data_IF_751603199775
#
_entry.id   IF_751603199775
#
_cell.length_a   1.000
_cell.length_b   1.000
_cell.length_c   1.000
_cell.angle_alpha   90.00
_cell.angle_beta   90.00
_cell.angle_gamma   90.00
#
_symmetry.space_group_name_H-M   'P 1'
#
loop_
_entity.id
_entity.type
_entity.pdbx_description
1 polymer ?
#
# COMPACT_ATOMS: atom_id res chain seq x y z
N UNK A 1 20.44 29.74 -32.71
CA UNK A 1 19.63 29.96 -34.13
C UNK A 1 18.18 29.36 -34.05
N UNK A 2 16.92 30.63 -33.53
CA UNK A 2 15.67 30.02 -34.15
C UNK A 2 15.31 30.48 -35.17
N UNK A 3 15.06 29.58 -36.09
CA UNK A 3 14.22 29.91 -37.52
C UNK A 3 12.75 30.64 -37.19
N UNK A 4 12.48 31.44 -37.60
CA UNK A 4 10.97 32.28 -37.04
C UNK A 4 10.35 31.89 -38.41
N UNK A 5 9.11 30.97 -38.38
CA UNK A 5 8.55 31.23 -40.21
C UNK A 5 7.25 32.00 -39.81
N UNK A 6 6.87 33.06 -40.36
CA UNK A 6 5.98 34.04 -40.72
C UNK A 6 4.99 32.80 -41.58
N UNK A 7 3.97 33.61 -41.06
CA UNK A 7 2.43 32.82 -41.58
C UNK A 7 1.69 34.32 -42.06
N UNK A 8 1.70 34.39 -43.56
CA UNK A 8 0.31 35.81 -43.95
C UNK A 8 -0.63 34.93 -43.40
N UNK A 9 -1.47 36.81 -42.99
CA UNK A 9 -3.18 36.26 -43.00
C UNK A 9 -3.55 36.46 -44.33
N UNK A 10 -4.27 35.33 -45.07
CA UNK A 10 -5.42 35.72 -45.48
C UNK A 10 -6.84 35.38 -45.13
N UNK A 11 -7.74 36.59 -45.39
CA UNK A 11 -8.95 36.76 -44.97
C UNK A 11 -9.66 36.42 -46.14
N UNK A 12 -11.21 35.64 -46.16
CA UNK A 12 -12.10 35.47 -47.35
C UNK A 12 -12.89 34.39 -46.97
N UNK A 13 -13.96 34.13 -46.74
CA UNK A 13 -14.85 33.28 -46.19
C UNK A 13 -15.11 32.23 -47.09
N UNK A 14 -15.82 31.13 -46.45
CA UNK A 14 -16.89 30.39 -47.40
C UNK A 14 -17.80 29.51 -45.91
N UNK A 15 -19.08 29.92 -45.39
CA UNK A 15 -19.25 29.00 -44.54
C UNK A 15 -20.06 27.64 -45.30
N UNK A 16 -19.63 26.69 -45.45
CA UNK A 16 -20.00 25.58 -46.19
C UNK A 16 -20.10 24.45 -44.67
N UNK A 17 -21.52 24.94 -44.32
CA UNK A 17 -22.26 23.91 -43.47
C UNK A 17 -21.95 22.41 -43.89
N UNK A 18 -20.70 21.57 -44.01
CA UNK A 18 -20.31 20.26 -44.13
C UNK A 18 -21.11 19.95 -42.87
N UNK A 19 -22.43 18.69 -43.81
CA UNK A 19 -23.26 17.91 -42.93
C UNK A 19 -22.28 16.95 -42.60
N UNK A 20 -21.96 17.24 -41.11
CA UNK A 20 -21.23 16.27 -39.89
C UNK A 20 -22.33 14.91 -39.64
N UNK A 21 -21.63 14.15 -40.44
CA UNK A 21 -22.63 12.43 -40.18
C UNK A 21 -22.42 12.01 -38.34
N UNK A 22 -23.36 11.83 -37.83
CA UNK A 22 -23.05 11.94 -36.25
C UNK A 22 -23.58 10.38 -36.65
N UNK A 23 -22.00 9.76 -36.81
CA UNK A 23 -21.96 8.63 -36.67
C UNK A 23 -21.59 8.39 -35.03
N UNK A 24 -22.99 8.50 -34.50
CA UNK A 24 -23.99 7.33 -33.55
C UNK A 24 -22.36 6.57 -32.99
N UNK A 25 -21.51 6.70 -32.05
CA UNK A 25 -20.71 5.54 -31.99
C UNK A 25 -21.64 4.69 -31.05
N UNK A 26 -22.23 3.80 -31.11
CA UNK A 26 -22.92 2.95 -30.72
C UNK A 26 -22.17 2.80 -29.18
N UNK A 27 -21.62 3.11 -28.34
CA UNK A 27 -21.62 2.64 -27.05
C UNK A 27 -21.39 0.94 -26.77
N UNK A 28 -20.56 0.48 -27.63
CA UNK A 28 -20.90 -1.25 -26.87
C UNK A 28 -21.03 -1.39 -25.11
N UNK A 29 -22.05 -0.85 -24.85
CA UNK A 29 -22.67 -1.10 -23.10
C UNK A 29 -23.09 -2.84 -23.81
N UNK A 30 -22.74 -3.97 -24.43
CA UNK A 30 -23.28 -5.10 -24.17
C UNK A 30 -22.90 -6.18 -23.39
N UNK A 31 -21.91 -5.88 -23.32
CA UNK A 31 -20.88 -7.70 -22.44
C UNK A 31 -20.92 -6.97 -21.00
N UNK A 32 -20.64 -5.96 -20.21
CA UNK A 32 -20.57 -5.60 -18.52
C UNK A 32 -22.10 -5.46 -18.25
N UNK A 33 -23.12 -5.14 -19.10
CA UNK A 33 -24.56 -5.12 -18.33
C UNK A 33 -25.26 -6.26 -18.16
N UNK A 34 -24.86 -7.34 -19.43
CA UNK A 34 -25.72 -8.68 -18.86
C UNK A 34 -24.91 -9.42 -17.72
N UNK A 35 -23.35 -8.87 -17.42
CA UNK A 35 -22.24 -9.63 -16.30
C UNK A 35 -23.24 -9.10 -15.05
N UNK A 36 -23.35 -7.62 -14.91
CA UNK A 36 -23.93 -6.53 -14.01
C UNK A 36 -25.21 -7.06 -13.87
N UNK A 37 -26.46 -7.58 -14.84
CA UNK A 37 -27.75 -8.26 -14.58
C UNK A 37 -27.79 -9.35 -13.29
N UNK A 38 -26.67 -9.71 -12.92
CA UNK A 38 -26.87 -10.90 -12.19
C UNK A 38 -25.61 -10.35 -11.00
N UNK A 39 -24.04 -9.73 -11.33
CA UNK A 39 -23.35 -9.30 -10.34
C UNK A 39 -23.13 -8.22 -9.63
N UNK A 40 -24.38 -7.27 -9.84
CA UNK A 40 -24.29 -6.25 -9.31
C UNK A 40 -25.66 -6.52 -8.22
N UNK A 41 -25.14 -5.70 -6.97
CA UNK A 41 -25.91 -5.60 -6.08
C UNK A 41 -26.39 -3.89 -5.42
N UNK A 42 -27.66 -3.92 -5.43
CA UNK A 42 -28.28 -2.99 -4.62
C UNK A 42 -27.77 -2.98 -3.02
N UNK A 43 -27.62 -2.07 -2.34
CA UNK A 43 -27.13 -2.31 -0.64
C UNK A 43 -28.61 -2.75 -0.09
N UNK A 44 -28.24 -3.94 0.52
CA UNK A 44 -28.75 -4.51 1.73
C UNK A 44 -29.52 -5.89 1.39
N UNK A 45 -29.26 -6.28 0.30
CA UNK A 45 -29.99 -7.52 -0.10
C UNK A 45 -28.89 -8.81 0.31
N UNK A 46 -29.40 -9.93 0.51
CA UNK A 46 -28.79 -11.23 0.38
C UNK A 46 -28.38 -11.91 -0.70
N UNK A 47 -26.93 -12.09 -0.94
CA UNK A 47 -26.54 -12.50 -2.38
C UNK A 47 -26.84 -13.82 -2.21
N UNK A 48 -28.01 -14.37 -3.26
CA UNK A 48 -27.99 -15.87 -3.97
C UNK A 48 -26.67 -16.06 -4.33
N UNK A 49 -25.78 -16.00 -5.20
CA UNK A 49 -24.59 -15.99 -5.78
C UNK A 49 -22.92 -15.36 -4.92
N UNK A 50 -22.19 -16.41 -5.01
CA UNK A 50 -20.83 -15.75 -4.68
C UNK A 50 -20.41 -14.66 -5.54
N UNK A 51 -21.07 -14.12 -5.95
CA UNK A 51 -19.22 -12.92 -6.59
C UNK A 51 -20.92 -11.38 -6.43
N UNK A 52 -20.30 -10.18 -5.03
CA UNK A 52 -21.15 -8.83 -5.68
C UNK A 52 -20.39 -7.71 -5.76
N UNK A 53 -20.12 -7.21 -7.45
CA UNK A 53 -19.46 -6.30 -7.52
C UNK A 53 -20.00 -4.67 -7.70
N UNK A 54 -19.63 -3.93 -7.02
CA UNK A 54 -19.99 -2.65 -6.53
C UNK A 54 -19.63 -1.91 -8.23
N UNK A 55 -20.40 -1.72 -8.96
CA UNK A 55 -20.53 -1.12 -10.11
C UNK A 55 -19.99 0.10 -9.92
N UNK A 56 -19.92 1.52 -9.12
CA UNK A 56 -19.37 2.61 -8.82
C UNK A 56 -18.14 2.25 -8.71
N UNK A 57 -18.03 1.63 -7.53
CA UNK A 57 -16.65 1.37 -7.11
C UNK A 57 -15.99 0.70 -8.66
N UNK A 58 -16.18 -0.34 -9.39
CA UNK A 58 -15.51 -0.40 -10.36
C UNK A 58 -15.35 0.53 -11.44
N UNK A 59 -16.04 1.46 -12.09
CA UNK A 59 -15.58 2.26 -12.41
C UNK A 59 -15.11 3.49 -12.40
N UNK A 60 -15.01 3.43 -10.86
CA UNK A 60 -13.72 4.44 -10.27
C UNK A 60 -12.56 4.11 -10.58
N UNK A 61 -12.43 2.47 -10.34
CA UNK A 61 -11.44 1.96 -10.10
C UNK A 61 -10.20 2.55 -11.37
N UNK A 62 -8.72 2.20 -11.50
CA UNK A 62 -7.70 2.21 -12.56
C UNK A 62 -8.38 1.46 -14.06
N UNK A 63 -9.41 0.07 -13.75
CA UNK A 63 -9.90 -0.35 -14.61
C UNK A 63 -11.00 -0.58 -15.20
N UNK A 64 -11.63 0.11 -14.85
CA UNK A 64 -13.18 0.74 -14.91
C UNK A 64 -13.78 0.96 -16.31
N UNK A 65 -11.88 0.84 -17.11
CA UNK A 65 -13.25 1.29 -18.53
C UNK A 65 -12.19 -0.22 -19.25
N UNK A 66 -12.25 -1.37 -18.70
CA UNK A 66 -12.08 -2.65 -19.18
C UNK A 66 -13.48 -3.30 -19.11
N UNK A 67 -13.78 -4.30 -19.72
CA UNK A 67 -14.88 -5.47 -19.94
C UNK A 67 -14.88 -6.23 -18.83
N UNK A 68 -15.19 -6.77 -18.09
CA UNK A 68 -15.46 -8.25 -17.20
C UNK A 68 -14.32 -9.47 -17.93
N UNK A 69 -15.30 -9.68 -19.24
CA UNK A 69 -14.76 -10.42 -19.59
C UNK A 69 -12.51 -10.49 -20.27
N UNK A 70 -12.23 -9.38 -20.24
CA UNK A 70 -11.02 -9.05 -20.62
C UNK A 70 -10.35 -9.68 -18.75
N UNK A 71 -10.55 -9.79 -17.67
CA UNK A 71 -10.00 -10.72 -16.83
C UNK A 71 -10.58 -11.98 -16.23
N UNK A 72 -11.88 -11.85 -16.66
CA UNK A 72 -12.79 -13.13 -16.78
C UNK A 72 -12.77 -14.48 -17.86
N UNK A 73 -11.93 -14.62 -17.97
CA UNK A 73 -11.29 -15.41 -19.77
C UNK A 73 -12.39 -16.95 -19.43
N UNK A 74 -12.66 -17.25 -20.62
CA UNK A 74 -13.52 -18.45 -20.51
C UNK A 74 -15.27 -18.33 -20.32
N UNK A 75 -15.77 -16.45 -19.92
CA UNK A 75 -17.22 -16.67 -19.08
C UNK A 75 -18.41 -15.97 -20.59
N UNK A 76 -17.69 -16.48 -21.69
CA UNK A 76 -18.55 -15.59 -23.17
C UNK A 76 -20.03 -15.58 -23.11
N UNK A 77 -20.79 -17.27 -22.11
CA UNK A 77 -21.72 -17.89 -22.75
C UNK A 77 -22.65 -17.87 -21.20
N UNK A 78 -23.73 -17.51 -21.41
CA UNK A 78 -24.60 -16.87 -19.97
C UNK A 78 -25.67 -17.87 -19.97
N UNK A 79 -26.21 -18.92 -18.57
CA UNK A 79 -25.12 -18.93 -17.94
C UNK A 79 -23.85 -19.86 -17.76
N UNK A 80 -22.93 -19.35 -17.46
CA UNK A 80 -21.39 -19.68 -17.25
C UNK A 80 -21.35 -20.78 -17.07
N UNK A 81 -20.81 -22.13 -17.81
CA UNK A 81 -19.65 -22.94 -17.18
C UNK A 81 -18.11 -22.81 -17.29
N UNK A 82 -17.45 -22.87 -16.62
CA UNK A 82 -16.39 -22.43 -16.28
C UNK A 82 -15.68 -23.54 -17.72
N UNK A 83 -15.36 -22.97 -18.80
CA UNK A 83 -14.56 -23.85 -20.07
C UNK A 83 -13.00 -23.60 -19.49
N UNK A 84 -12.44 -24.79 -18.89
CA UNK A 84 -10.94 -24.57 -18.70
C UNK A 84 -10.12 -24.62 -20.08
N UNK A 85 -10.28 -25.21 -20.87
CA UNK A 85 -9.60 -25.01 -22.40
C UNK A 85 -9.65 -23.93 -23.64
N UNK A 86 -10.27 -22.68 -22.83
CA UNK A 86 -9.92 -21.32 -24.05
C UNK A 86 -8.78 -20.66 -22.66
N UNK A 87 -8.40 -21.07 -21.82
CA UNK A 87 -6.89 -20.19 -21.11
C UNK A 87 -5.66 -21.22 -21.51
N UNK A 88 -4.67 -20.39 -21.92
CA UNK A 88 -3.29 -20.44 -22.21
C UNK A 88 -2.63 -21.78 -20.63
N UNK A 89 -1.99 -22.16 -21.40
CA UNK A 89 -1.22 -23.11 -20.11
C UNK A 89 -0.56 -22.35 -19.22
N UNK A 90 0.32 -21.72 -19.68
CA UNK A 90 1.44 -20.72 -18.95
C UNK A 90 0.16 -19.98 -17.91
N UNK A 91 -0.96 -19.17 -18.26
CA UNK A 91 -1.84 -18.71 -17.40
C UNK A 91 -2.27 -19.50 -16.26
N UNK A 92 -2.95 -20.96 -16.96
CA UNK A 92 -3.63 -21.54 -15.87
C UNK A 92 -2.46 -22.71 -14.40
N UNK A 93 -1.20 -22.12 -15.03
CA UNK A 93 -0.22 -22.70 -14.48
C UNK A 93 -0.27 -21.30 -12.85
N UNK A 94 -0.17 -20.07 -13.70
CA UNK A 94 0.01 -19.25 -12.30
C UNK A 94 -1.79 -19.06 -11.29
N UNK A 95 -2.85 -19.46 -12.45
CA UNK A 95 -4.21 -19.83 -12.34
C UNK A 95 -4.44 -20.94 -10.51
N UNK A 96 -3.40 -21.90 -11.35
CA UNK A 96 -3.59 -23.05 -9.82
C UNK A 96 -2.91 -22.55 -8.71
N UNK A 97 -1.48 -21.68 -8.45
CA UNK A 97 -1.02 -21.16 -7.67
C UNK A 97 -1.62 -20.17 -6.73
N UNK A 98 -2.86 -19.67 -7.02
CA UNK A 98 -3.90 -18.77 -7.03
C UNK A 98 -5.00 -19.32 -6.48
N UNK A 99 -5.45 -20.42 -6.73
CA UNK A 99 -6.54 -21.10 -6.32
C UNK A 99 -7.06 -20.74 -5.40
N UNK A 100 -6.37 -21.36 -3.97
CA UNK A 100 -6.54 -20.55 -2.35
C UNK A 100 -6.49 -19.25 -2.31
N UNK A 101 -6.30 -18.41 -2.97
CA UNK A 101 -6.82 -17.06 -2.83
C UNK A 101 -7.65 -16.31 -3.24
N UNK A 102 -7.93 -17.07 -4.33
CA UNK A 102 -9.36 -16.52 -5.36
C UNK A 102 -10.27 -17.67 -5.74
N UNK A 103 -10.84 -18.07 -4.55
CA UNK A 103 -11.39 -19.77 -5.12
C UNK A 103 -12.81 -19.71 -5.84
N UNK A 104 -13.08 -18.31 -6.48
CA UNK A 104 -14.35 -18.31 -7.34
C UNK A 104 -13.38 -18.36 -8.74
N UNK A 105 -12.46 -17.45 -9.42
CA UNK A 105 -12.28 -17.65 -10.22
C UNK A 105 -10.51 -17.58 -10.15
N UNK A 106 -9.31 -18.45 -9.99
CA UNK A 106 -8.59 -18.33 -10.05
C UNK A 106 -7.62 -17.87 -11.36
N UNK A 107 -8.41 -17.74 -12.41
CA UNK A 107 -7.70 -17.41 -13.93
C UNK A 107 -8.30 -15.96 -13.90
N UNK A 108 -9.31 -15.29 -13.89
CA UNK A 108 -9.16 -14.22 -13.45
C UNK A 108 -8.12 -12.86 -12.30
N UNK A 109 -7.62 -13.94 -11.36
CA UNK A 109 -6.68 -13.60 -10.35
C UNK A 109 -4.94 -13.63 -11.03
N UNK A 110 -4.88 -14.54 -11.85
CA UNK A 110 -3.63 -14.36 -12.82
C UNK A 110 -3.27 -13.66 -14.23
N UNK A 111 -4.29 -13.41 -14.64
CA UNK A 111 -4.89 -12.31 -15.63
C UNK A 111 -4.29 -11.21 -15.44
N UNK A 112 -3.82 -10.98 -14.74
CA UNK A 112 -2.86 -9.34 -14.30
C UNK A 112 -1.49 -9.45 -15.19
N UNK A 113 -1.36 -10.55 -16.08
CA UNK A 113 0.41 -10.64 -16.51
C UNK A 113 -0.31 -10.61 -17.57
N UNK A 114 -1.13 -11.08 -18.55
CA UNK A 114 -1.56 -10.40 -19.70
C UNK A 114 -1.09 -9.66 -20.15
N UNK A 115 -1.49 -8.49 -19.15
CA UNK A 115 -1.30 -6.76 -19.57
C UNK A 115 -0.22 -6.41 -18.96
N UNK A 116 0.10 -6.69 -17.79
CA UNK A 116 1.41 -6.60 -16.53
C UNK A 116 2.45 -7.22 -16.73
N UNK A 117 2.75 -7.98 -17.51
CA UNK A 117 4.05 -8.66 -17.69
C UNK A 117 5.38 -8.41 -17.27
N UNK A 118 5.87 -7.02 -17.31
CA UNK A 118 7.06 -6.77 -17.56
C UNK A 118 6.63 -6.87 -15.54
N UNK A 119 6.10 -6.13 -15.14
CA UNK A 119 5.97 -5.97 -13.78
C UNK A 119 5.61 -7.44 -13.14
N UNK A 120 4.82 -8.22 -13.57
CA UNK A 120 4.49 -9.56 -13.09
C UNK A 120 6.37 -10.06 -12.92
N UNK A 121 6.58 -10.36 -13.87
CA UNK A 121 8.31 -10.90 -13.93
C UNK A 121 9.29 -10.25 -12.62
N UNK A 122 8.83 -8.49 -12.72
CA UNK A 122 9.51 -8.27 -11.18
C UNK A 122 9.33 -8.83 -10.28
N UNK A 123 7.75 -9.23 -9.55
CA UNK A 123 7.03 -10.05 -8.50
C UNK A 123 7.74 -11.01 -8.50
N UNK A 124 7.87 -11.63 -9.58
CA UNK A 124 8.21 -13.31 -9.57
C UNK A 124 10.05 -13.14 -9.37
N UNK A 125 10.52 -12.18 -9.62
CA UNK A 125 11.99 -12.19 -8.90
C UNK A 125 12.26 -11.95 -7.54
N UNK A 126 11.48 -11.04 -6.71
CA UNK A 126 11.51 -10.95 -5.60
C UNK A 126 11.28 -11.96 -4.46
N UNK A 127 11.05 -11.55 -3.46
CA UNK A 127 11.37 -12.49 -2.45
C UNK A 127 9.41 -13.34 -1.97
N UNK A 128 9.05 -12.38 -2.22
CA UNK A 128 7.21 -12.90 -2.50
C UNK A 128 6.83 -13.78 -3.44
N UNK A 129 7.46 -13.17 -4.71
CA UNK A 129 7.44 -14.33 -5.59
C UNK A 129 8.02 -15.73 -5.60
N UNK A 130 9.27 -15.48 -5.24
CA UNK A 130 10.18 -16.61 -4.87
C UNK A 130 9.19 -17.81 -3.81
N UNK A 131 8.84 -16.71 -2.70
CA UNK A 131 7.98 -17.93 -2.04
C UNK A 131 6.99 -18.50 -2.83
N UNK A 132 5.86 -17.36 -3.29
CA UNK A 132 4.78 -18.17 -3.99
C UNK A 132 5.12 -19.76 -4.87
N UNK A 133 5.73 -18.74 -6.17
CA UNK A 133 5.79 -19.48 -7.02
C UNK A 133 7.17 -20.89 -7.10
N UNK A 134 8.45 -20.21 -6.92
CA UNK A 134 9.45 -21.33 -6.16
C UNK A 134 9.47 -22.11 -5.38
N UNK A 135 8.79 -21.46 -4.11
CA UNK A 135 8.95 -22.47 -2.55
C UNK A 135 7.23 -23.17 -2.65
N UNK A 136 6.66 -22.61 -3.81
CA UNK A 136 5.04 -23.16 -3.46
C UNK A 136 4.05 -22.56 -2.57
N UNK A 137 4.82 -21.60 -1.55
CA UNK A 137 3.94 -20.89 -0.26
C UNK A 137 3.13 -20.08 -1.04
N UNK A 138 1.71 -20.87 -0.66
CA UNK A 138 0.18 -20.10 -1.22
C UNK A 138 -0.23 -18.86 -0.30
N UNK A 139 0.62 -18.61 0.74
CA UNK A 139 0.20 -17.75 1.85
C UNK A 139 0.67 -16.35 1.04
N UNK A 140 2.42 -16.70 0.02
CA UNK A 140 2.99 -15.56 -0.01
C UNK A 140 1.80 -14.89 -1.12
N UNK A 141 2.36 -13.24 -0.92
CA UNK A 141 1.19 -12.34 -1.84
C UNK A 141 1.22 -11.89 -2.76
N UNK A 142 0.36 -11.75 -3.58
CA UNK A 142 0.57 -11.51 -5.28
C UNK A 142 -0.48 -10.20 -5.25
N UNK A 143 -0.78 -9.75 -6.34
CA UNK A 143 -0.81 -8.31 -6.61
C UNK A 143 -2.25 -7.89 -5.99
N UNK A 144 -3.43 -8.62 -5.67
CA UNK A 144 -3.87 -8.22 -5.16
C UNK A 144 -3.65 -8.22 -3.54
N UNK A 145 -3.14 -8.49 -2.86
CA UNK A 145 -2.86 -8.42 -1.68
C UNK A 145 -2.09 -7.09 -1.19
N UNK A 146 -1.27 -6.46 -2.23
CA UNK A 146 -0.89 -5.39 -2.08
C UNK A 146 -1.88 -4.28 -2.40
N UNK A 147 -2.46 -4.42 -4.03
CA UNK A 147 -3.02 -3.58 -4.42
C UNK A 147 -4.77 -3.29 -4.29
N UNK A 148 -5.23 -4.50 -3.82
CA UNK A 148 -6.62 -4.82 -3.47
C UNK A 148 -7.76 -5.76 -4.32
N UNK A 149 -9.17 -5.72 -4.38
CA UNK A 149 -9.51 -6.15 -5.54
C UNK A 149 -9.71 -5.50 -7.28
N UNK A 150 -9.36 -6.41 -8.11
CA UNK A 150 -9.31 -5.73 -9.27
C UNK A 150 -10.81 -5.19 -9.63
N UNK A 151 -11.79 -4.66 -9.19
CA UNK A 151 -12.93 -4.38 -9.08
C UNK A 151 -12.81 -3.21 -8.43
N UNK A 152 -11.91 -2.81 -7.89
CA UNK A 152 -11.83 -1.30 -6.63
C UNK A 152 -10.54 -1.12 -6.69
N UNK A 153 -9.29 -1.22 -7.54
CA UNK A 153 -7.91 -0.82 -7.60
C UNK A 153 -7.76 0.63 -7.65
N UNK A 154 -7.12 0.66 -6.81
CA UNK A 154 -6.97 2.80 -6.82
C UNK A 154 -5.60 2.74 -7.40
N UNK A 155 -5.30 4.00 -7.98
CA UNK A 155 -3.73 4.68 -8.36
C UNK A 155 -2.87 4.67 -7.12
N UNK A 156 -1.87 4.23 -7.41
CA UNK A 156 -0.80 4.75 -6.16
C UNK A 156 -0.53 6.16 -5.75
N UNK A 157 -1.08 7.24 -6.62
CA UNK A 157 -1.54 8.60 -6.54
C UNK A 157 -2.71 9.07 -5.12
N UNK A 158 -3.48 7.85 -5.16
CA UNK A 158 -4.87 8.27 -4.79
C UNK A 158 -4.55 7.65 -3.11
N UNK A 159 -4.79 8.75 -2.23
CA UNK A 159 -4.69 8.71 -0.90
C UNK A 159 -5.26 7.33 -0.14
N UNK A 160 -6.78 7.24 -0.84
CA UNK A 160 -7.33 5.65 -0.36
C UNK A 160 -6.89 4.58 -1.16
N UNK A 161 -5.83 4.87 -1.62
CA UNK A 161 -5.19 3.29 -2.31
C UNK A 161 -4.18 2.81 -1.17
N UNK A 162 -4.22 1.24 -1.00
CA UNK A 162 -3.78 0.31 -0.28
C UNK A 162 -1.76 0.41 -0.50
N UNK A 163 -1.96 0.97 -1.65
CA UNK A 163 0.06 1.28 -2.05
C UNK A 163 -0.25 2.83 -1.71
N UNK A 164 -0.86 3.34 -1.87
CA UNK A 164 -0.37 4.96 -1.36
C UNK A 164 0.79 5.34 -0.56
N UNK A 165 1.45 5.81 -0.37
CA UNK A 165 3.34 5.91 0.00
C UNK A 165 2.43 6.23 1.52
N UNK A 166 1.75 6.91 1.98
CA UNK A 166 1.34 6.65 3.66
C UNK A 166 0.39 5.45 3.83
N UNK A 167 0.11 4.64 3.50
CA UNK A 167 -0.30 3.06 3.26
C UNK A 167 0.44 2.18 3.24
N UNK A 168 2.12 2.10 2.62
CA UNK A 168 2.26 1.24 2.63
C UNK A 168 2.89 0.43 4.09
N UNK A 169 2.94 1.00 4.96
CA UNK A 169 3.39 -0.04 6.33
C UNK A 169 2.33 -0.40 6.87
N UNK A 170 0.91 -0.24 6.29
CA UNK A 170 -0.39 -0.51 7.09
C UNK A 170 -0.64 -1.83 5.87
N UNK A 171 -0.13 -2.02 4.85
CA UNK A 171 -0.11 -2.86 3.69
C UNK A 171 0.50 -3.92 3.73
N UNK A 172 2.46 -3.51 4.13
CA UNK A 172 2.98 -4.57 4.81
C UNK A 172 2.62 -5.54 6.03
N UNK A 173 2.09 -4.32 6.95
CA UNK A 173 1.62 -5.16 8.36
C UNK A 173 0.69 -5.99 8.26
N UNK A 174 -0.06 -6.19 7.56
CA UNK A 174 -1.45 -7.19 7.24
C UNK A 174 -0.49 -8.97 7.05
N UNK A 175 0.79 -8.82 6.69
CA UNK A 175 1.40 -10.24 7.15
C UNK A 175 2.47 -9.86 8.11
N UNK A 176 3.16 -8.93 7.72
CA UNK A 176 4.79 -8.65 9.30
C UNK A 176 4.39 -8.39 10.19
N UNK A 177 2.99 -8.35 10.51
CA UNK A 177 2.36 -7.51 11.75
C UNK A 177 1.28 -8.76 12.11
N UNK A 178 0.86 -9.97 11.62
CA UNK A 178 0.15 -10.60 11.87
C UNK A 178 0.52 -12.15 12.31
N UNK A 179 0.55 -12.28 13.84
CA UNK A 179 0.89 -13.44 14.50
C UNK A 179 0.45 -14.56 13.85
N UNK A 180 -0.15 -15.23 12.83
CA UNK A 180 -0.15 -16.72 12.47
C UNK A 180 0.55 -16.76 11.23
N UNK A 181 0.84 -15.46 10.79
CA UNK A 181 1.77 -16.00 9.44
C UNK A 181 3.09 -15.61 10.09
N UNK A 182 2.91 -15.07 10.80
CA UNK A 182 4.98 -14.52 11.66
C UNK A 182 5.16 -16.28 12.48
N UNK A 183 4.02 -16.75 12.89
CA UNK A 183 4.53 -18.08 13.55
C UNK A 183 4.75 -19.32 12.44
N UNK A 184 4.08 -19.29 11.46
CA UNK A 184 3.36 -20.32 10.48
C UNK A 184 5.05 -20.27 10.11
N UNK A 185 5.66 -19.07 9.50
CA UNK A 185 6.56 -18.62 8.58
C UNK A 185 7.89 -18.32 8.99
N UNK A 186 8.26 -18.32 10.42
CA UNK A 186 8.92 -18.03 11.33
C UNK A 186 9.65 -16.69 11.04
N UNK A 187 8.76 -15.99 10.30
CA UNK A 187 9.50 -14.38 10.54
C UNK A 187 9.90 -13.74 11.49
N UNK A 188 10.18 -12.78 11.07
CA UNK A 188 10.64 -11.74 12.40
C UNK A 188 9.42 -10.58 13.08
N UNK A 189 8.99 -11.09 14.36
CA UNK A 189 8.21 -10.52 15.18
C UNK A 189 8.14 -8.78 15.36
N UNK A 190 9.58 -8.66 15.11
CA UNK A 190 10.38 -6.95 15.44
C UNK A 190 9.73 -6.10 14.35
N UNK A 191 9.73 -6.70 13.29
CA UNK A 191 10.23 -5.63 12.01
C UNK A 191 9.14 -4.42 11.88
N UNK A 192 7.44 -4.97 12.02
CA UNK A 192 6.56 -3.61 12.02
C UNK A 192 6.63 -2.87 13.18
N UNK A 193 6.81 -3.46 14.47
CA UNK A 193 6.85 -2.43 15.67
C UNK A 193 7.90 -1.74 15.89
N UNK A 194 9.19 -2.14 15.52
CA UNK A 194 10.71 -1.30 15.30
C UNK A 194 10.43 -0.28 14.35
N UNK A 195 9.53 -0.54 13.47
CA UNK A 195 10.04 0.48 12.20
C UNK A 195 8.75 1.55 13.00
N UNK A 196 7.63 1.11 13.10
CA UNK A 196 6.65 2.32 14.11
C UNK A 196 7.37 2.95 15.08
N UNK A 197 8.15 2.30 15.77
CA UNK A 197 9.48 3.59 16.77
C UNK A 197 10.63 3.85 16.29
N UNK A 198 11.12 3.82 15.33
CA UNK A 198 12.27 4.20 14.28
C UNK A 198 11.58 5.36 14.32
N UNK A 199 12.21 6.74 13.98
CA UNK A 199 12.16 8.13 13.82
C UNK A 199 11.30 7.79 11.95
N UNK A 200 11.59 7.00 11.45
CA UNK A 200 10.63 7.38 9.64
C UNK A 200 9.32 6.97 10.51
N UNK A 201 9.19 6.17 10.96
CA UNK A 201 7.70 5.79 11.67
C UNK A 201 6.74 6.72 12.74
N UNK A 202 7.70 7.47 13.29
CA UNK A 202 6.99 8.36 14.16
C UNK A 202 7.09 9.32 13.65
N UNK A 203 7.84 9.88 12.50
CA UNK A 203 7.06 11.12 11.49
C UNK A 203 6.37 10.92 10.93
N UNK A 204 6.51 9.45 10.29
CA UNK A 204 5.01 9.30 8.94
C UNK A 204 3.93 9.33 10.02
N UNK A 205 3.43 9.06 11.23
CA UNK A 205 2.74 8.96 12.07
C UNK A 205 2.13 10.23 12.39
N UNK A 206 3.12 11.77 12.37
CA UNK A 206 3.02 12.36 13.00
C UNK A 206 2.46 13.61 11.51
N UNK A 207 2.07 12.65 10.68
CA UNK A 207 1.45 13.54 9.12
C UNK A 207 2.96 13.81 8.15
N UNK A 208 3.79 13.42 7.95
CA UNK A 208 5.22 13.58 6.98
C UNK A 208 4.98 12.56 6.08
N UNK A 209 4.62 12.66 5.03
CA UNK A 209 4.79 12.03 3.79
C UNK A 209 6.45 12.02 3.12
N UNK A 210 7.37 12.60 3.89
CA UNK A 210 8.91 12.95 3.62
C UNK A 210 9.90 11.91 4.73
N UNK A 211 9.54 10.59 4.50
CA UNK A 211 9.91 9.85 5.09
C UNK A 211 10.18 8.43 4.64
N UNK A 212 10.90 7.42 4.74
CA UNK A 212 11.23 6.28 4.22
C UNK A 212 9.84 5.07 5.23
N UNK A 213 9.28 4.56 4.22
CA UNK A 213 8.48 3.48 4.13
C UNK A 213 9.34 2.20 3.65
N UNK A 214 8.59 0.91 3.98
CA UNK A 214 8.81 -0.09 3.94
C UNK A 214 9.64 -0.39 2.42
N UNK A 215 9.25 0.24 1.03
CA UNK A 215 9.20 0.39 0.08
C UNK A 215 10.76 0.62 -0.71
N UNK A 216 10.99 1.90 0.41
CA UNK A 216 12.09 3.11 0.18
C UNK A 216 13.61 2.23 0.23
N UNK A 217 12.96 1.25 1.01
CA UNK A 217 14.48 -0.25 0.98
C UNK A 217 14.18 -1.39 0.61
N UNK A 218 13.24 -2.05 0.52
CA UNK A 218 12.89 -3.26 0.01
C UNK A 218 12.43 -3.29 -1.79
N UNK A 219 12.43 -2.41 -1.89
CA UNK A 219 11.39 -1.93 -3.29
C UNK A 219 10.15 -2.52 -3.16
N UNK A 220 9.55 -2.06 -4.56
CA UNK A 220 8.08 -2.13 -4.04
C UNK A 220 7.49 -3.45 -5.19
N UNK A 221 7.63 -3.77 -6.25
CA UNK A 221 7.46 -5.28 -7.03
C UNK A 221 8.46 -5.89 -7.08
N UNK A 222 9.74 -5.56 -6.76
CA UNK A 222 11.30 -6.81 -6.54
C UNK A 222 11.50 -6.36 -5.28
N UNK A 223 10.56 -6.85 -4.56
CA UNK A 223 10.97 -7.39 -3.16
C UNK A 223 11.91 -7.66 -2.72
N UNK A 224 13.17 -7.21 -2.26
CA UNK A 224 14.60 -7.51 -1.88
C UNK A 224 14.71 -8.54 -0.65
N UNK A 225 14.97 -9.13 -0.70
CA UNK A 225 15.49 -10.11 0.99
C UNK A 225 16.59 -9.19 1.28
N UNK A 226 15.79 -9.05 2.37
CA UNK A 226 16.77 -8.46 3.89
C UNK A 226 17.98 -8.93 4.40
N UNK A 227 18.13 -10.56 4.32
CA UNK A 227 18.93 -11.34 5.00
C UNK A 227 20.05 -11.52 3.99
N UNK A 228 19.61 -11.20 2.60
CA UNK A 228 20.98 -11.45 1.48
C UNK A 228 21.93 -10.30 1.43
N UNK A 229 23.27 -10.90 1.81
CA UNK A 229 24.50 -9.98 1.57
C UNK A 229 24.57 -9.13 0.33
N UNK A 230 24.04 -8.68 -0.61
CA UNK A 230 23.83 -7.50 -1.78
C UNK A 230 22.82 -6.76 -0.65
N UNK A 231 21.72 -6.57 -0.24
CA UNK A 231 21.11 -5.83 0.38
C UNK A 231 21.87 -4.85 1.37
N UNK A 232 22.19 -6.22 2.32
CA UNK A 232 23.34 -5.57 3.56
C UNK A 232 24.17 -4.64 3.44
N UNK A 233 25.27 -5.17 2.36
CA UNK A 233 26.45 -4.40 1.32
C UNK A 233 25.85 -2.28 1.32
N UNK A 234 24.70 -2.68 0.36
CA UNK A 234 23.68 -1.36 -0.38
C UNK A 234 23.62 -0.81 0.55
N UNK A 235 23.32 -0.96 1.71
CA UNK A 235 21.96 -0.29 2.63
C UNK A 235 22.58 1.13 3.03
N UNK A 236 24.45 1.20 3.18
CA UNK A 236 24.71 2.93 3.28
C UNK A 236 24.40 3.61 2.35
N UNK A 237 24.04 3.14 0.81
CA UNK A 237 24.03 3.76 -0.52
C UNK A 237 22.33 3.90 -0.85
N UNK A 238 21.55 2.97 0.12
CA UNK A 238 20.02 3.38 0.54
C UNK A 238 19.69 4.33 1.36
N UNK A 239 20.50 4.55 2.18
CA UNK A 239 20.73 5.57 3.24
C UNK A 239 20.81 6.68 2.24
N UNK A 240 21.88 7.05 1.70
CA UNK A 240 22.38 7.69 0.82
C UNK A 240 21.47 8.81 0.22
N UNK A 241 20.61 8.09 -0.42
CA UNK A 241 19.93 8.81 -1.26
C UNK A 241 18.74 9.96 0.13
N UNK A 242 18.96 10.05 1.07
CA UNK A 242 18.45 11.44 1.77
C UNK A 242 19.54 11.43 2.78
N UNK A 243 20.20 10.69 3.32
CA UNK A 243 21.09 10.88 4.10
C UNK A 243 22.80 11.06 4.15
N UNK A 244 23.12 12.47 3.46
CA UNK A 244 24.47 12.78 2.57
C UNK A 244 25.36 12.37 3.81
N UNK A 245 26.67 11.36 3.19
CA UNK A 245 27.15 11.15 3.83
C UNK A 245 27.06 9.53 4.68
N UNK A 246 25.76 9.01 4.60
CA UNK A 246 25.39 7.79 5.25
C UNK A 246 26.81 6.64 5.11
N UNK A 247 27.21 6.11 6.20
CA UNK A 247 28.29 4.97 6.24
C UNK A 247 27.77 3.55 7.16
N UNK A 248 28.44 2.51 6.28
CA UNK A 248 28.01 1.38 6.46
C UNK A 248 28.09 1.04 8.22
N UNK A 249 28.03 1.96 9.15
CA UNK A 249 28.60 1.73 10.69
C UNK A 249 26.79 2.89 10.73
N UNK A 250 26.85 3.99 10.25
CA UNK A 250 25.33 4.78 10.28
C UNK A 250 24.18 3.47 10.14
N UNK A 251 24.29 2.77 8.44
CA UNK A 251 23.29 2.08 8.09
C UNK A 251 22.99 0.81 9.44
N UNK A 252 24.14 0.36 10.18
CA UNK A 252 23.76 -1.05 11.07
C UNK A 252 23.14 -0.64 12.28
N UNK A 253 23.34 0.67 12.00
CA UNK A 253 22.38 1.43 13.79
C UNK A 253 20.68 1.10 13.41
N UNK A 254 20.34 0.88 12.35
CA UNK A 254 18.95 1.17 11.93
C UNK A 254 18.43 -0.15 11.31
N UNK A 255 18.38 -1.16 11.02
CA UNK A 255 18.02 -2.64 11.21
C UNK A 255 17.27 -2.66 12.15
N UNK A 256 15.84 -3.33 11.11
CA UNK A 256 14.58 -3.70 12.54
C UNK A 256 15.12 -4.82 13.57
N UNK A 257 15.66 -4.16 13.90
CA UNK A 257 16.22 -4.88 15.39
C UNK A 257 15.71 -4.36 16.74
N UNK A 258 15.16 -5.34 17.77
CA UNK A 258 14.95 -4.30 18.66
C UNK A 258 15.74 -3.86 19.36
N UNK A 259 15.46 -3.04 20.36
CA UNK A 259 17.21 -2.06 20.75
C UNK A 259 17.11 -2.58 22.47
N UNK A 260 17.71 -3.90 22.79
CA UNK A 260 17.52 -4.24 23.82
C UNK A 260 19.42 -4.25 24.23
N UNK A 261 19.81 -4.83 25.65
CA UNK A 261 21.24 -4.19 25.84
C UNK A 261 21.79 -5.98 25.12
N UNK A 262 20.99 -6.55 24.87
CA UNK A 262 21.58 -7.69 24.22
C UNK A 262 21.89 -7.16 22.92
N UNK A 263 21.50 -6.69 22.23
CA UNK A 263 21.21 -6.15 20.39
C UNK A 263 22.32 -4.68 20.28
N UNK A 264 22.24 -3.84 21.17
CA UNK A 264 22.25 -2.72 21.10
C UNK A 264 22.52 -2.14 22.27
N UNK A 265 23.64 -2.60 23.29
CA UNK A 265 24.09 -1.72 24.28
C UNK A 265 24.33 -0.44 24.49
N UNK A 266 24.55 0.44 23.37
CA UNK A 266 25.20 1.76 23.91
C UNK A 266 23.82 2.50 23.36
N UNK A 267 22.97 2.10 22.95
CA UNK A 267 22.00 2.59 22.15
C UNK A 267 20.80 2.52 23.40
N UNK A 268 20.74 1.21 23.63
CA UNK A 268 19.73 0.89 24.87
C UNK A 268 19.81 2.07 26.24
N UNK A 269 21.49 2.06 26.79
CA UNK A 269 21.77 2.43 28.09
C UNK A 269 21.53 4.05 27.58
N UNK A 270 21.58 4.48 26.13
CA UNK A 270 21.85 6.07 26.36
C UNK A 270 20.12 6.17 26.56
N UNK A 271 18.88 5.81 25.74
CA UNK A 271 17.60 5.59 25.75
C UNK A 271 17.19 5.68 27.17
N UNK A 272 17.61 5.06 27.96
CA UNK A 272 17.29 4.65 29.44
C UNK A 272 17.98 5.64 30.38
N UNK A 273 18.73 6.35 29.55
CA UNK A 273 19.56 7.65 30.34
C UNK A 273 18.86 8.41 30.19
N UNK A 274 18.24 9.12 28.93
CA UNK A 274 17.92 9.83 28.60
C UNK A 274 15.97 9.96 28.28
N UNK A 275 15.41 9.04 28.87
CA UNK A 275 14.28 8.57 29.35
C UNK A 275 14.08 8.38 30.51
N UNK A 276 14.82 8.41 31.52
CA UNK A 276 15.03 8.55 33.33
C UNK A 276 15.22 9.80 33.21
N UNK A 277 16.19 10.78 32.84
CA UNK A 277 16.33 12.21 32.79
C UNK A 277 14.75 13.17 32.47
N UNK A 278 14.52 12.87 31.43
CA UNK A 278 13.36 13.49 30.81
C UNK A 278 11.71 13.16 31.64
N UNK A 279 12.20 11.85 31.99
CA UNK A 279 11.01 11.28 33.01
C UNK A 279 10.64 12.34 34.42
N UNK A 280 12.16 12.49 35.51
CA UNK A 280 12.39 13.17 36.70
C UNK A 280 12.05 14.38 36.09
N UNK A 281 12.42 14.86 35.25
CA UNK A 281 12.49 16.56 35.05
C UNK A 281 10.79 17.11 34.89
N UNK A 282 9.96 16.08 33.93
CA UNK A 282 8.61 16.29 33.88
C UNK A 282 7.83 16.16 35.24
N UNK A 283 8.19 15.14 35.96
CA UNK A 283 7.72 14.64 37.48
C UNK A 283 7.87 15.75 38.28
N UNK A 284 9.24 16.44 38.32
CA UNK A 284 9.68 17.68 39.53
C UNK A 284 9.03 18.94 39.14
N UNK A 285 8.88 19.10 37.85
CA UNK A 285 8.20 20.54 37.48
C UNK A 285 6.52 20.20 36.96
N UNK A 286 5.64 19.12 37.15
CA UNK A 286 4.97 19.27 37.47
C UNK A 286 4.59 19.12 39.39
N UNK A 287 4.86 18.39 39.58
CA UNK A 287 4.78 18.84 41.15
C UNK A 287 5.30 19.97 41.45
N UNK A 288 6.17 21.04 40.96
CA UNK A 288 6.36 22.26 41.77
C UNK A 288 5.25 23.06 40.99
N UNK A 289 4.39 22.71 39.88
CA UNK A 289 3.26 23.83 39.21
C UNK A 289 2.01 23.54 39.98
N UNK A 290 2.13 22.32 40.48
CA UNK A 290 0.76 21.82 41.37
C UNK A 290 1.20 22.28 43.19
N UNK A 291 2.67 22.15 43.31
CA UNK A 291 2.89 22.32 45.04
C UNK A 291 2.62 24.37 45.25
N UNK A 292 2.86 25.04 43.36
CA UNK A 292 2.52 26.65 43.61
C UNK A 292 1.33 26.85 43.01
N UNK A 293 0.42 26.15 42.49
CA UNK A 293 -0.93 26.31 42.44
C UNK A 293 -1.70 25.74 43.71
N UNK A 294 -1.33 25.24 44.46
CA UNK A 294 -2.27 24.68 46.10
C UNK A 294 -1.83 26.27 46.65
N UNK A 295 -0.40 26.20 46.85
CA UNK A 295 -0.36 27.60 47.78
C UNK A 295 -1.00 28.66 47.54
N UNK A 296 -0.95 29.00 46.24
CA UNK A 296 -1.81 30.27 45.17
C UNK A 296 -3.29 30.09 45.76
N UNK A 297 -3.65 29.05 45.51
CA UNK A 297 -5.43 28.85 46.13
C UNK A 297 -4.93 29.29 47.74
N UNK A 298 -4.43 28.33 48.15
CA UNK A 298 -4.55 28.66 49.68
C UNK A 298 -4.72 30.32 50.42
N UNK A 299 -3.78 30.72 49.49
CA UNK A 299 -3.42 31.99 49.78
C UNK A 299 -4.80 33.35 49.32
N UNK A 300 -5.64 32.49 48.34
CA UNK A 300 -6.63 33.39 47.80
C UNK A 300 -7.79 32.65 48.53
N UNK A 301 -8.20 31.75 49.24
CA UNK A 301 -8.96 31.24 50.00
C UNK A 301 -9.13 32.32 51.49
N UNK A 302 -7.76 31.99 51.56
CA UNK A 302 -7.63 32.82 53.21
C UNK A 302 -8.13 34.23 53.21
N UNK A 303 -7.17 35.16 51.99
CA UNK A 303 -7.61 36.52 51.32
C UNK A 303 -9.16 36.98 51.50
N UNK A 304 -10.19 35.89 50.39
CA UNK A 304 -11.48 35.67 50.86
C UNK A 304 -12.21 35.73 51.52
N UNK A 305 -11.69 35.22 52.63
CA UNK A 305 -12.49 34.56 53.99
C UNK A 305 -11.93 36.51 54.35
N UNK A 306 -10.88 36.44 54.74
CA UNK A 306 -10.90 37.72 55.49
C UNK A 306 -11.57 39.14 55.05
N UNK A 307 -11.88 39.43 53.64
CA UNK A 307 -12.18 40.25 53.18
C UNK A 307 -13.76 39.96 52.49
N UNK A 308 -14.17 38.65 53.52
CA UNK A 308 -15.98 38.86 53.37
C UNK A 308 -16.83 40.13 54.55
N UNK A 309 -17.47 40.99 54.42
CA UNK A 309 -18.01 41.63 55.04
C UNK A 309 -18.91 40.71 56.41
#
# INVERSE_FOLDING_TARGET
MPFCFCIPKLVGGAVLFGLFLLFSFTASGGASELCLGCHERPEGEKAEWPAVINLRSFQNSVHGVLECEDCHLGFSQVPHAQEKTQVEESLRTIAERLASKAPHDPVAAAGCVTCHYETFEQVRQGVHGQALFGEKITDAPYCMDCHGSPHDIRPQTDPLSRVYYTSIPLTCARCHGDSEIIVKYKLNINVVPTYRESFHGRKLILGSSRVAVCTSCHGAHAIRDPTSSQFTAGLADTCGQCHQGATARFASAFAHIPMTEESQQIVHYTELFFSGLTSTVIIALSLHVVLDLLASLRVYITRRRRNRP
#
